data_IF_882029041934
#
_entry.id   IF_882029041934
#
_cell.length_a   1.000
_cell.length_b   1.000
_cell.length_c   1.000
_cell.angle_alpha   90.00
_cell.angle_beta   90.00
_cell.angle_gamma   90.00
#
_symmetry.space_group_name_H-M   'P 1'
#
loop_
_entity.id
_entity.type
_entity.pdbx_description
1 polymer ?
#
# COMPACT_ATOMS: atom_id res chain seq x y z
N UNK A 1 -10.23 -37.18 14.50
CA UNK A 1 -11.04 -35.43 14.22
C UNK A 1 -11.19 -36.10 12.56
N UNK A 2 -12.18 -35.99 12.00
CA UNK A 2 -12.04 -36.25 10.30
C UNK A 2 -11.28 -35.30 9.73
N UNK A 3 -10.40 -35.20 8.65
CA UNK A 3 -9.35 -34.76 7.60
C UNK A 3 -10.64 -33.12 7.19
N UNK A 4 -11.69 -34.04 6.79
CA UNK A 4 -12.72 -32.84 6.27
C UNK A 4 -13.42 -31.75 7.21
N UNK A 5 -13.44 -32.34 8.65
CA UNK A 5 -13.91 -31.46 9.56
C UNK A 5 -12.39 -30.61 9.91
N UNK A 6 -11.76 -30.47 10.05
CA UNK A 6 -10.40 -29.42 10.18
C UNK A 6 -10.46 -28.55 9.09
N UNK A 7 -10.91 -28.93 7.52
CA UNK A 7 -10.57 -28.27 6.39
C UNK A 7 -11.71 -27.07 6.29
N UNK A 8 -12.63 -28.16 6.65
CA UNK A 8 -14.43 -26.65 6.97
C UNK A 8 -13.98 -26.47 7.90
N UNK A 9 -13.53 -26.73 9.79
CA UNK A 9 -13.33 -25.54 10.53
C UNK A 9 -12.31 -24.38 10.44
N UNK A 10 -11.20 -24.67 9.55
CA UNK A 10 -10.30 -23.69 9.07
C UNK A 10 -11.20 -22.54 8.08
N UNK A 11 -11.95 -23.02 7.05
CA UNK A 11 -12.61 -22.47 6.28
C UNK A 11 -13.30 -21.42 7.32
N UNK A 12 -14.31 -22.09 7.59
CA UNK A 12 -15.13 -20.96 8.62
C UNK A 12 -14.23 -20.12 9.83
N UNK A 13 -13.31 -20.36 10.57
CA UNK A 13 -12.38 -19.54 11.52
C UNK A 13 -11.98 -18.45 10.64
N UNK A 14 -11.37 -18.65 9.14
CA UNK A 14 -11.25 -17.59 8.18
C UNK A 14 -11.94 -16.54 8.09
N UNK A 15 -13.55 -17.02 7.58
CA UNK A 15 -14.84 -16.49 6.93
C UNK A 15 -15.05 -15.46 8.04
N UNK A 16 -14.83 -15.92 9.27
CA UNK A 16 -15.35 -15.13 10.55
C UNK A 16 -14.40 -14.11 10.97
N UNK A 17 -13.20 -14.59 10.28
CA UNK A 17 -11.96 -13.39 10.96
C UNK A 17 -12.23 -12.49 9.78
N UNK A 18 -12.38 -12.54 8.78
CA UNK A 18 -12.61 -11.57 7.24
C UNK A 18 -14.09 -10.85 8.03
N UNK A 19 -15.05 -11.27 8.46
CA UNK A 19 -16.37 -10.91 8.49
C UNK A 19 -16.11 -10.14 9.90
N UNK A 20 -15.50 -9.92 10.70
CA UNK A 20 -14.90 -9.20 11.93
C UNK A 20 -14.33 -8.24 11.16
N UNK A 21 -12.87 -8.32 10.72
CA UNK A 21 -12.43 -7.50 10.60
C UNK A 21 -13.01 -6.44 9.48
N UNK A 22 -13.79 -6.71 8.57
CA UNK A 22 -15.28 -5.97 7.64
C UNK A 22 -15.80 -4.83 8.49
N UNK A 23 -16.03 -5.28 9.52
CA UNK A 23 -17.06 -5.01 10.96
C UNK A 23 -16.07 -3.74 11.30
N UNK A 24 -14.99 -4.30 11.71
CA UNK A 24 -14.03 -3.02 12.03
C UNK A 24 -13.54 -2.10 11.29
N UNK A 25 -13.38 -2.48 9.98
CA UNK A 25 -13.53 -1.26 9.03
C UNK A 25 -14.68 -0.37 8.89
N UNK A 26 -15.74 -0.85 8.78
CA UNK A 26 -17.07 0.00 8.47
C UNK A 26 -17.01 0.77 9.73
N UNK A 27 -16.69 -0.01 10.85
CA UNK A 27 -16.83 0.94 12.64
C UNK A 27 -16.02 2.03 12.11
N UNK A 28 -14.59 2.17 11.79
CA UNK A 28 -13.45 2.86 11.68
C UNK A 28 -13.68 4.10 10.67
N UNK A 29 -14.45 3.51 9.52
CA UNK A 29 -15.18 4.37 8.36
C UNK A 29 -15.90 5.16 9.21
N UNK A 30 -17.08 5.21 10.04
CA UNK A 30 -18.19 5.19 10.49
C UNK A 30 -17.27 6.55 11.29
N UNK A 31 -16.64 6.64 12.00
CA UNK A 31 -15.46 7.07 12.96
C UNK A 31 -15.17 8.22 12.36
N UNK A 32 -14.50 7.57 11.13
CA UNK A 32 -13.46 8.54 10.38
C UNK A 32 -14.12 9.80 9.92
N UNK A 33 -15.31 9.46 9.19
CA UNK A 33 -16.66 10.19 8.95
C UNK A 33 -17.01 11.35 9.68
N UNK A 34 -17.63 10.65 11.23
CA UNK A 34 -17.70 11.77 11.96
C UNK A 34 -17.02 12.59 13.14
N UNK A 35 -15.76 12.18 12.99
CA UNK A 35 -14.94 12.84 13.44
C UNK A 35 -14.10 13.68 12.84
N UNK A 36 -13.29 14.94 13.47
CA UNK A 36 -12.79 16.53 12.38
C UNK A 36 -12.91 17.37 13.49
N UNK A 37 -12.40 18.54 13.41
CA UNK A 37 -12.29 19.63 13.87
C UNK A 37 -14.28 19.82 14.16
N UNK A 38 -15.01 19.70 13.11
CA UNK A 38 -16.24 19.90 13.30
C UNK A 38 -16.57 18.53 13.58
N UNK A 39 -17.70 18.16 14.47
CA UNK A 39 -17.95 16.58 15.13
C UNK A 39 -19.83 16.34 13.99
N UNK A 40 -19.21 15.42 13.21
CA UNK A 40 -20.75 15.02 12.62
C UNK A 40 -21.66 14.40 12.94
N UNK A 41 -23.17 14.82 13.61
CA UNK A 41 -23.67 13.70 13.99
C UNK A 41 -24.38 12.68 13.30
N UNK A 42 -24.01 11.30 13.23
CA UNK A 42 -25.36 10.60 12.38
C UNK A 42 -26.93 10.92 12.30
N UNK A 43 -27.34 11.32 14.03
CA UNK A 43 -28.50 11.28 14.55
C UNK A 43 -29.43 13.11 14.03
N UNK A 44 -28.72 13.64 13.56
CA UNK A 44 -29.10 15.06 13.74
C UNK A 44 -29.09 15.45 12.29
N UNK A 45 -30.22 16.29 11.20
CA UNK A 45 -30.24 16.92 10.08
C UNK A 45 -28.95 17.78 9.63
N UNK A 46 -28.04 17.10 8.89
CA UNK A 46 -26.99 17.90 8.46
C UNK A 46 -27.14 18.92 7.56
N UNK A 47 -26.78 19.87 8.20
CA UNK A 47 -27.06 21.44 7.59
C UNK A 47 -26.21 20.97 6.43
N UNK A 48 -26.31 22.49 5.14
CA UNK A 48 -25.97 21.90 3.79
C UNK A 48 -24.34 22.39 3.63
N UNK A 49 -23.90 23.19 4.79
CA UNK A 49 -22.54 22.69 4.98
C UNK A 49 -21.66 21.41 5.42
N UNK A 50 -22.20 21.07 6.07
CA UNK A 50 -21.87 19.73 6.63
C UNK A 50 -22.21 19.17 5.88
N UNK A 51 -23.14 18.30 4.90
CA UNK A 51 -22.88 17.53 3.89
C UNK A 51 -21.63 17.84 2.71
N UNK A 52 -21.83 18.92 2.26
CA UNK A 52 -20.55 19.73 1.57
C UNK A 52 -19.14 19.12 2.82
N UNK A 53 -18.84 19.50 3.64
CA UNK A 53 -18.30 18.81 4.36
C UNK A 53 -18.00 17.18 4.83
N UNK A 54 -19.21 16.25 4.63
CA UNK A 54 -19.11 14.74 4.23
C UNK A 54 -18.64 14.41 3.24
N UNK A 55 -19.52 15.26 2.06
CA UNK A 55 -19.40 14.23 0.44
C UNK A 55 -18.43 14.92 0.02
N UNK A 56 -17.77 16.04 -0.08
CA UNK A 56 -16.47 17.16 -0.89
C UNK A 56 -15.59 17.06 -0.45
N UNK A 57 -15.37 16.47 1.37
CA UNK A 57 -13.84 16.38 1.57
C UNK A 57 -13.77 15.07 2.94
N UNK A 58 -14.42 14.58 3.29
CA UNK A 58 -14.47 13.36 4.33
C UNK A 58 -14.47 12.31 3.15
N UNK A 59 -15.50 12.14 2.98
CA UNK A 59 -15.82 10.92 1.63
C UNK A 59 -15.21 10.76 0.96
N UNK A 60 -14.49 11.48 0.08
CA UNK A 60 -13.12 11.24 -0.92
C UNK A 60 -11.64 11.16 -0.30
N UNK A 61 -11.67 11.30 1.40
CA UNK A 61 -10.42 11.09 2.11
C UNK A 61 -10.27 9.99 2.61
N UNK A 62 -11.47 9.39 2.76
CA UNK A 62 -11.97 7.97 3.80
C UNK A 62 -11.97 6.65 2.40
N UNK A 63 -12.19 7.42 1.17
CA UNK A 63 -11.93 6.25 0.52
C UNK A 63 -10.48 5.96 -0.74
N UNK A 64 -9.60 7.52 -0.40
CA UNK A 64 -8.37 7.58 -0.77
C UNK A 64 -7.73 5.94 0.23
N UNK A 65 -7.67 6.67 1.84
CA UNK A 65 -7.38 6.49 2.89
C UNK A 65 -7.55 4.42 2.93
N UNK A 66 -8.29 3.64 2.57
CA UNK A 66 -9.18 2.69 2.33
C UNK A 66 -8.58 2.06 0.81
N UNK A 67 -8.73 2.60 -0.25
CA UNK A 67 -7.73 2.30 -1.18
C UNK A 67 -6.20 2.10 -1.24
N UNK A 68 -5.81 3.03 -0.54
CA UNK A 68 -4.14 3.24 -0.80
C UNK A 68 -3.21 1.98 0.38
N UNK A 69 -4.33 1.90 1.85
CA UNK A 69 -4.08 0.93 2.56
C UNK A 69 -4.49 -0.45 2.34
N UNK A 70 -5.37 -0.73 1.33
CA UNK A 70 -5.90 -1.98 0.98
C UNK A 70 -4.45 -2.38 -0.42
N UNK A 71 -4.20 -1.27 -0.96
CA UNK A 71 -3.27 -1.79 -1.95
C UNK A 71 -2.02 -1.43 -1.98
N UNK A 72 -1.00 -1.20 -0.75
CA UNK A 72 0.02 -1.48 -0.03
C UNK A 72 0.13 -3.04 0.30
N UNK A 73 -0.94 -3.29 1.43
CA UNK A 73 -0.79 -4.53 1.73
C UNK A 73 -1.15 -5.73 1.32
N UNK A 74 -2.03 -5.60 0.15
CA UNK A 74 -2.02 -6.43 -0.78
C UNK A 74 -1.02 -6.91 -1.68
N UNK A 75 -0.19 -5.90 -1.79
CA UNK A 75 0.92 -5.46 -2.99
C UNK A 75 2.50 -6.00 -2.25
N UNK A 76 2.10 -5.95 -0.52
CA UNK A 76 3.25 -6.29 -0.04
C UNK A 76 2.83 -7.63 0.45
N UNK A 77 1.88 -8.34 0.65
CA UNK A 77 1.53 -9.65 0.76
C UNK A 77 2.20 -10.44 -0.61
N UNK A 78 1.92 -10.21 -1.37
CA UNK A 78 2.12 -10.80 -3.10
C UNK A 78 3.76 -10.31 -3.08
N UNK A 79 4.31 -9.55 -3.07
CA UNK A 79 5.74 -9.29 -2.95
C UNK A 79 6.65 -10.34 -1.89
N UNK A 80 6.46 -10.70 -0.89
CA UNK A 80 6.89 -11.72 -0.10
C UNK A 80 6.32 -13.02 -0.72
N UNK A 81 5.53 -12.99 -0.84
CA UNK A 81 5.71 -14.27 -1.43
C UNK A 81 6.28 -14.86 -3.02
N UNK A 82 6.41 -14.12 -3.67
CA UNK A 82 6.96 -13.89 -5.12
C UNK A 82 8.77 -13.70 -4.65
N UNK A 83 9.16 -13.07 -3.87
CA UNK A 83 10.74 -13.19 -3.50
C UNK A 83 10.73 -14.32 -2.71
N UNK A 84 9.65 -15.02 -1.52
CA UNK A 84 9.97 -16.22 -0.81
C UNK A 84 10.80 -15.29 0.24
N UNK A 85 10.49 -14.06 0.96
CA UNK A 85 10.58 -13.04 1.80
C UNK A 85 9.57 -12.14 2.38
N UNK A 86 9.17 -12.50 3.95
CA UNK A 86 8.29 -11.77 4.49
C UNK A 86 8.72 -10.76 5.24
N UNK A 87 10.06 -10.17 4.41
CA UNK A 87 10.48 -8.66 4.92
C UNK A 87 10.11 -7.83 3.85
N UNK A 88 10.28 -8.49 2.35
CA UNK A 88 9.49 -7.86 1.45
C UNK A 88 8.50 -6.66 1.58
N UNK A 89 9.03 -5.50 1.02
CA UNK A 89 8.05 -4.21 0.82
C UNK A 89 8.41 -3.37 -0.82
N UNK A 90 7.29 -2.97 -0.60
CA UNK A 90 7.41 -2.16 -2.08
C UNK A 90 8.45 -0.97 -1.83
N UNK A 91 8.25 -0.32 -1.06
CA UNK A 91 9.39 0.73 -0.66
C UNK A 91 11.01 0.16 -0.90
N UNK A 92 11.01 -1.10 -0.27
CA UNK A 92 12.46 -1.27 -0.43
C UNK A 92 12.84 -1.83 -1.78
N UNK A 93 11.90 -1.94 -2.50
CA UNK A 93 12.40 -2.54 -4.05
C UNK A 93 12.54 -1.15 -5.12
N UNK A 94 12.08 -0.04 -4.14
CA UNK A 94 12.89 1.28 -5.14
C UNK A 94 11.67 1.45 -5.93
N UNK A 95 10.24 0.78 -6.08
CA UNK A 95 8.99 1.14 -6.61
C UNK A 95 8.75 1.85 -6.76
N UNK A 96 8.33 2.54 -5.14
CA UNK A 96 7.85 3.67 -4.20
C UNK A 96 8.98 4.99 -4.97
N UNK A 97 10.35 4.78 -4.80
CA UNK A 97 11.65 5.31 -5.33
C UNK A 97 11.02 6.15 -6.68
N UNK A 98 11.02 5.09 -7.73
CA UNK A 98 10.88 5.37 -9.16
C UNK A 98 9.56 6.28 -9.07
N UNK A 99 8.43 5.69 -8.52
CA UNK A 99 7.13 7.01 -8.86
C UNK A 99 7.52 8.11 -8.09
N UNK A 100 8.07 8.32 -6.88
CA UNK A 100 8.46 9.50 -6.58
C UNK A 100 9.36 10.41 -7.51
N UNK A 101 10.63 9.78 -8.04
CA UNK A 101 11.35 10.62 -8.99
C UNK A 101 10.69 11.04 -10.44
N UNK A 102 9.93 10.04 -11.04
CA UNK A 102 9.07 10.03 -11.83
C UNK A 102 7.99 11.68 -12.03
N UNK A 103 7.49 11.83 -10.85
CA UNK A 103 6.79 12.70 -10.24
C UNK A 103 7.52 13.96 -10.42
N UNK A 104 8.38 14.21 -9.25
CA UNK A 104 9.41 15.40 -9.04
C UNK A 104 10.37 15.87 -10.13
N UNK A 105 10.76 14.91 -11.48
CA UNK A 105 10.66 15.40 -12.60
C UNK A 105 10.00 15.67 -13.43
N UNK A 106 8.22 15.81 -13.57
CA UNK A 106 7.54 16.03 -14.08
C UNK A 106 7.20 17.29 -13.50
N UNK A 107 7.45 17.80 -12.41
CA UNK A 107 7.20 18.57 -11.43
C UNK A 107 8.07 20.30 -11.96
N UNK A 108 9.61 19.27 -12.12
CA UNK A 108 10.73 20.37 -12.58
C UNK A 108 10.52 20.24 -14.47
N UNK A 109 10.07 19.35 -14.93
CA UNK A 109 9.94 19.73 -16.50
C UNK A 109 8.81 20.91 -16.63
N UNK A 110 7.93 20.74 -16.17
CA UNK A 110 6.57 21.60 -16.91
C UNK A 110 6.73 22.70 -16.11
N UNK A 111 6.47 24.18 -16.79
CA UNK A 111 6.52 25.32 -16.04
C UNK A 111 5.27 26.05 -15.36
N UNK A 112 4.30 25.36 -15.33
CA UNK A 112 2.91 24.96 -14.86
C UNK A 112 2.73 23.76 -13.72
N UNK A 113 1.94 24.34 -12.78
CA UNK A 113 1.99 23.04 -11.68
C UNK A 113 0.98 22.03 -12.26
N UNK A 114 1.45 20.39 -12.62
CA UNK A 114 0.91 19.55 -13.39
C UNK A 114 -0.33 19.20 -12.42
N UNK A 115 -1.43 18.82 -13.80
CA UNK A 115 -2.54 18.51 -13.26
C UNK A 115 -2.69 16.94 -12.38
N UNK A 116 -3.82 16.41 -11.12
CA UNK A 116 -3.68 15.36 -11.14
C UNK A 116 -3.11 13.73 -12.49
N UNK A 117 -3.84 14.12 -12.77
CA UNK A 117 -3.70 13.23 -14.28
C UNK A 117 -2.72 13.11 -14.43
N UNK A 118 -1.77 13.46 -14.47
CA UNK A 118 -0.14 13.74 -15.21
C UNK A 118 0.80 13.22 -13.78
N UNK A 119 0.50 13.48 -12.41
CA UNK A 119 0.91 13.13 -11.73
C UNK A 119 0.69 11.71 -11.19
N UNK A 120 -0.27 10.67 -11.52
CA UNK A 120 -0.77 9.63 -11.70
C UNK A 120 0.04 9.12 -12.88
N UNK A 121 -0.21 9.64 -14.03
CA UNK A 121 0.69 8.86 -15.06
C UNK A 121 2.00 8.90 -15.11
N UNK A 122 2.55 9.53 -14.39
CA UNK A 122 4.41 10.00 -13.88
C UNK A 122 4.45 9.24 -12.99
N UNK A 123 3.93 8.90 -12.11
CA UNK A 123 3.73 7.89 -10.76
C UNK A 123 4.34 6.50 -11.49
N UNK A 124 2.83 6.32 -12.39
CA UNK A 124 2.41 4.76 -12.89
C UNK A 124 4.10 4.73 -13.58
N UNK A 125 3.68 5.42 -14.51
CA UNK A 125 5.26 5.06 -15.17
C UNK A 125 6.69 5.05 -14.73
N UNK A 126 6.82 5.60 -13.58
CA UNK A 126 8.00 6.14 -12.80
C UNK A 126 8.14 4.42 -12.04
N UNK A 127 7.12 4.17 -11.56
CA UNK A 127 7.16 2.40 -10.65
C UNK A 127 7.23 1.47 -11.55
N UNK A 128 6.53 1.63 -12.94
CA UNK A 128 6.86 0.09 -13.77
C UNK A 128 8.30 0.63 -14.40
N UNK A 129 8.84 1.48 -14.63
CA UNK A 129 9.86 1.70 -15.37
C UNK A 129 10.95 1.05 -14.00
N UNK A 130 11.14 1.16 -12.87
CA UNK A 130 11.84 0.92 -11.79
C UNK A 130 11.77 -0.79 -12.05
N UNK A 131 10.49 -0.65 -11.33
CA UNK A 131 10.10 -2.54 -11.47
C UNK A 131 10.99 -3.14 -12.59
N UNK A 132 11.06 -2.69 -14.40
CA UNK A 132 11.23 -3.56 -15.44
C UNK A 132 12.67 -3.03 -15.01
N UNK A 133 13.38 -2.37 -14.77
CA UNK A 133 14.67 -1.98 -14.51
C UNK A 133 15.35 -2.98 -13.81
N UNK A 134 14.74 -3.33 -12.27
CA UNK A 134 14.72 -4.25 -11.16
C UNK A 134 14.54 -5.42 -11.93
N UNK A 135 13.71 -6.13 -12.30
CA UNK A 135 13.73 -7.47 -13.20
C UNK A 135 14.62 -7.66 -14.41
N UNK A 136 14.87 -6.92 -15.21
CA UNK A 136 15.86 -7.12 -16.40
C UNK A 136 17.08 -7.13 -15.17
N UNK A 137 17.72 -6.27 -14.87
CA UNK A 137 18.82 -6.90 -13.70
C UNK A 137 18.76 -8.09 -13.21
N UNK A 138 17.78 -8.56 -12.67
CA UNK A 138 17.54 -9.76 -12.21
C UNK A 138 17.80 -10.97 -12.83
N UNK A 139 17.06 -10.77 -13.93
CA UNK A 139 17.28 -11.77 -15.22
C UNK A 139 18.80 -11.73 -15.84
N UNK A 140 19.12 -10.60 -16.09
CA UNK A 140 20.61 -10.63 -17.12
C UNK A 140 21.39 -11.18 -16.05
N UNK A 141 21.38 -11.15 -14.65
CA UNK A 141 22.60 -11.64 -13.86
C UNK A 141 22.15 -12.47 -12.83
N UNK A 142 20.99 -13.38 -13.23
CA UNK A 142 20.43 -14.31 -12.22
C UNK A 142 20.53 -14.05 -10.78
N UNK A 143 20.15 -13.31 -10.47
CA UNK A 143 20.37 -12.49 -9.12
C UNK A 143 19.40 -13.56 -8.58
N UNK A 144 19.96 -13.77 -7.51
CA UNK A 144 19.07 -14.48 -5.98
C UNK A 144 18.18 -13.28 -5.29
N UNK A 145 17.00 -13.93 -4.77
CA UNK A 145 16.72 -12.85 -4.06
C UNK A 145 17.09 -12.17 -2.90
N UNK A 146 17.84 -12.56 -2.25
CA UNK A 146 18.94 -11.11 -1.39
C UNK A 146 19.26 -10.47 -2.39
N UNK A 147 20.17 -10.48 -3.51
CA UNK A 147 20.67 -9.98 -4.53
C UNK A 147 19.79 -8.88 -4.94
N UNK A 148 18.92 -9.50 -4.73
CA UNK A 148 17.26 -8.39 -5.99
C UNK A 148 16.99 -7.23 -4.85
N UNK A 149 16.78 -7.91 -3.77
CA UNK A 149 16.87 -6.87 -2.37
C UNK A 149 17.67 -5.69 -2.68
N UNK A 150 18.71 -5.70 -2.58
CA UNK A 150 19.63 -4.91 -2.72
C UNK A 150 20.23 -3.95 -4.23
N UNK A 151 19.07 -4.81 -5.06
CA UNK A 151 19.24 -4.00 -5.98
C UNK A 151 18.50 -2.80 -5.89
N UNK A 152 16.94 -3.12 -5.52
CA UNK A 152 16.47 -2.84 -5.19
C UNK A 152 16.70 -1.56 -4.12
N UNK A 153 17.25 -1.74 -3.27
CA UNK A 153 17.68 -0.54 -2.20
C UNK A 153 18.72 0.42 -2.70
N UNK A 154 19.14 -0.47 -3.50
CA UNK A 154 20.20 0.80 -4.03
C UNK A 154 19.58 1.67 -5.03
N UNK A 155 18.46 1.31 -5.95
CA UNK A 155 17.74 2.11 -6.70
C UNK A 155 17.04 3.07 -6.22
N UNK A 156 16.34 2.73 -5.33
CA UNK A 156 15.59 3.59 -4.03
C UNK A 156 16.12 4.83 -3.61
N UNK A 157 17.74 4.16 -3.25
CA UNK A 157 19.42 5.35 -2.80
C UNK A 157 19.09 6.01 -3.85
N UNK A 158 19.75 5.81 -4.97
CA UNK A 158 19.49 6.65 -6.00
C UNK A 158 18.15 7.73 -6.39
N UNK A 159 17.23 6.87 -6.15
CA UNK A 159 16.10 7.63 -6.43
C UNK A 159 16.15 9.02 -5.68
N UNK A 160 16.28 8.44 -3.88
CA UNK A 160 16.34 9.68 -3.21
C UNK A 160 17.52 10.51 -3.29
N UNK A 161 18.96 10.11 -3.97
CA UNK A 161 19.64 11.12 -3.38
C UNK A 161 19.37 12.19 -4.69
N UNK A 162 18.49 11.87 -6.24
CA UNK A 162 18.06 12.80 -7.45
C UNK A 162 17.09 13.52 -6.50
N UNK A 163 15.97 13.24 -6.00
CA UNK A 163 14.98 13.86 -5.40
C UNK A 163 15.31 15.18 -4.67
N UNK A 164 17.05 14.84 -3.65
CA UNK A 164 17.16 15.65 -2.51
C UNK A 164 18.14 16.93 -3.71
N UNK A 165 18.41 15.92 -4.79
CA UNK A 165 19.09 17.29 -5.68
C UNK A 165 17.61 18.04 -6.36
N UNK A 166 17.02 17.72 -6.37
CA UNK A 166 15.82 18.55 -7.19
C UNK A 166 15.13 19.58 -5.50
N UNK A 167 15.94 19.06 -4.53
CA UNK A 167 14.85 20.10 -3.04
C UNK A 167 16.17 21.36 -3.21
N UNK A 168 17.68 20.69 -3.23
CA UNK A 168 18.30 22.23 -3.59
C UNK A 168 18.71 23.09 -4.47
N UNK A 169 17.89 22.96 -5.78
CA UNK A 169 17.63 23.72 -6.74
C UNK A 169 16.04 24.20 -6.52
N UNK A 170 15.39 24.22 -5.92
CA UNK A 170 13.75 24.53 -5.60
C UNK A 170 13.82 25.75 -4.83
N UNK A 171 12.61 26.18 -5.65
CA UNK A 171 12.31 27.72 -4.85
C UNK A 171 11.67 26.99 -3.32
N UNK A 172 11.67 28.07 -2.31
CA UNK A 172 10.58 27.73 -1.09
C UNK A 172 9.40 26.90 -1.02
N UNK A 173 8.80 27.61 -2.27
CA UNK A 173 7.37 27.32 -2.46
C UNK A 173 7.11 25.40 -3.01
N UNK A 174 7.91 25.65 -3.80
CA UNK A 174 7.87 24.28 -4.47
C UNK A 174 8.84 23.21 -3.97
N UNK A 175 9.60 23.46 -2.77
CA UNK A 175 10.56 22.73 -1.75
C UNK A 175 9.25 22.35 -0.35
N UNK A 176 8.48 23.18 -0.40
CA UNK A 176 7.90 23.04 0.70
C UNK A 176 6.51 21.83 0.38
N UNK A 177 6.57 21.99 -0.61
CA UNK A 177 5.02 21.00 -1.56
C UNK A 177 5.63 19.70 -1.86
N UNK A 178 7.06 19.71 -2.15
CA UNK A 178 7.65 18.56 -2.43
C UNK A 178 8.05 17.93 -1.43
N UNK A 179 8.12 18.32 0.02
CA UNK A 179 8.37 17.80 0.99
C UNK A 179 7.43 17.15 1.61
N UNK A 180 6.13 17.69 1.75
CA UNK A 180 4.45 17.68 2.47
C UNK A 180 4.30 16.51 1.64
N UNK A 181 4.23 16.55 0.19
CA UNK A 181 4.08 15.09 -1.14
C UNK A 181 4.76 13.81 -0.34
N UNK A 182 6.39 14.23 -0.25
CA UNK A 182 7.08 13.37 -0.02
C UNK A 182 6.73 12.22 1.43
N UNK A 183 6.27 12.80 2.42
CA UNK A 183 5.75 12.52 3.76
C UNK A 183 4.50 11.80 3.57
N UNK A 184 4.11 11.92 2.73
CA UNK A 184 2.66 11.04 2.44
C UNK A 184 1.48 12.32 3.33
N UNK A 185 0.69 12.26 2.27
CA UNK A 185 -0.61 12.82 2.69
C UNK A 185 -1.93 12.73 1.62
N UNK A 186 -3.26 12.36 3.01
CA UNK A 186 -4.30 12.49 2.10
C UNK A 186 -5.40 13.90 2.15
N UNK A 187 -4.98 14.67 2.73
CA UNK A 187 -5.76 15.78 3.50
C UNK A 187 -6.27 16.73 1.85
N UNK A 188 -5.29 16.50 1.07
CA UNK A 188 -6.02 17.44 -0.69
C UNK A 188 -6.68 16.10 -1.20
N UNK A 189 -7.13 15.03 -0.81
CA UNK A 189 -8.05 14.34 -1.37
C UNK A 189 -9.28 14.45 -1.99
N UNK A 190 -9.29 14.61 -2.89
CA UNK A 190 -10.77 15.42 -3.78
C UNK A 190 -11.19 14.41 -5.01
N UNK A 191 -12.46 14.50 -5.17
CA UNK A 191 -13.34 13.25 -6.37
C UNK A 191 -12.25 13.74 -7.28
N UNK A 192 -12.07 14.58 -8.18
CA UNK A 192 -11.11 14.60 -9.34
C UNK A 192 -9.81 13.53 -9.01
N UNK A 193 -8.99 13.20 -7.61
CA UNK A 193 -8.13 12.53 -7.82
C UNK A 193 -8.62 10.97 -7.74
N UNK A 194 -9.80 10.83 -7.75
CA UNK A 194 -10.88 9.64 -7.60
C UNK A 194 -10.66 8.75 -8.74
N UNK A 195 -10.05 9.55 -9.74
CA UNK A 195 -10.04 8.78 -11.65
C UNK A 195 -8.78 7.49 -10.97
N UNK A 196 -7.60 7.62 -10.09
CA UNK A 196 -6.68 6.78 -10.06
C UNK A 196 -7.81 5.40 -9.26
N UNK A 197 -8.71 5.74 -8.12
CA UNK A 197 -8.65 4.90 -7.57
C UNK A 197 -9.95 3.67 -8.31
N UNK A 198 -10.29 4.34 -9.87
CA UNK A 198 -10.90 3.76 -11.04
C UNK A 198 -9.70 2.48 -11.37
N UNK A 199 -9.12 2.80 -11.75
CA UNK A 199 -7.84 1.96 -12.18
C UNK A 199 -7.41 0.70 -10.57
N UNK A 200 -6.98 1.06 -9.28
CA UNK A 200 -7.01 0.73 -8.54
C UNK A 200 -7.45 -0.30 -8.65
N UNK A 201 -8.67 -0.05 -8.09
CA UNK A 201 -9.73 -1.27 -7.69
C UNK A 201 -9.98 -2.32 -8.71
N UNK A 202 -9.98 -2.56 -9.87
CA UNK A 202 -10.51 -3.64 -11.09
C UNK A 202 -8.94 -4.16 -10.49
N UNK A 203 -7.80 -3.87 -10.57
CA UNK A 203 -6.19 -4.36 -10.22
C UNK A 203 -6.30 -5.19 -8.84
N UNK A 204 -6.67 -4.12 -8.33
CA UNK A 204 -6.61 -4.67 -6.42
C UNK A 204 -7.64 -6.19 -6.39
N UNK A 205 -8.52 -6.04 -6.99
CA UNK A 205 -9.85 -7.24 -7.03
C UNK A 205 -8.97 -8.59 -8.16
N UNK A 206 -8.48 -8.51 -8.94
CA UNK A 206 -7.93 -9.65 -9.35
C UNK A 206 -6.85 -9.84 -8.76
N UNK A 207 -5.56 -8.85 -8.43
CA UNK A 207 -4.36 -8.97 -7.54
C UNK A 207 -5.15 -10.20 -6.07
N UNK A 208 -6.58 -10.04 -5.63
CA UNK A 208 -7.24 -10.90 -4.56
C UNK A 208 -7.44 -12.23 -5.32
N UNK A 209 -7.44 -12.41 -6.32
CA UNK A 209 -7.79 -13.58 -6.79
C UNK A 209 -6.56 -14.36 -7.22
N UNK A 210 -5.46 -13.90 -6.67
CA UNK A 210 -4.24 -14.70 -7.25
C UNK A 210 -3.82 -15.43 -6.26
N UNK A 211 -4.63 -15.94 -4.93
CA UNK A 211 -4.16 -16.31 -4.05
C UNK A 211 -3.84 -18.03 -4.06
N UNK A 212 -4.66 -18.38 -4.62
CA UNK A 212 -4.40 -19.87 -5.16
C UNK A 212 -3.05 -20.09 -6.04
N UNK A 213 -3.16 -19.69 -6.87
CA UNK A 213 -1.68 -19.13 -7.80
C UNK A 213 -0.27 -19.76 -6.85
N UNK A 214 -0.71 -18.31 -5.88
CA UNK A 214 0.35 -18.27 -4.92
C UNK A 214 0.36 -19.27 -3.96
N UNK A 215 -0.35 -19.71 -3.47
CA UNK A 215 -0.40 -20.99 -2.45
C UNK A 215 0.65 -21.97 -3.19
N UNK A 216 0.28 -22.42 -4.49
CA UNK A 216 1.41 -23.29 -5.76
C UNK A 216 2.78 -22.92 -5.40
N UNK A 217 3.18 -21.68 -5.56
CA UNK A 217 4.54 -21.05 -5.79
C UNK A 217 4.59 -20.81 -4.78
N UNK A 218 4.55 -20.94 -3.21
CA UNK A 218 4.97 -21.30 -2.20
C UNK A 218 5.59 -22.42 -1.81
N UNK A 219 5.10 -23.79 -2.37
CA UNK A 219 5.51 -25.21 -2.72
C UNK A 219 6.80 -25.21 -3.52
N UNK A 220 7.58 -24.05 -4.18
CA UNK A 220 8.83 -23.61 -5.05
C UNK A 220 8.13 -23.92 -6.31
N UNK A 221 8.71 -23.69 -7.33
CA UNK A 221 8.52 -23.30 -8.87
C UNK A 221 8.57 -24.04 -9.68
N UNK A 222 9.30 -25.11 -9.49
CA UNK A 222 9.20 -26.53 -10.30
C UNK A 222 7.80 -27.45 -9.43
N UNK A 223 7.00 -27.53 -8.15
CA UNK A 223 6.09 -27.87 -8.19
C UNK A 223 4.92 -27.16 -8.52
N UNK A 224 5.21 -26.02 -8.28
CA UNK A 224 3.77 -25.07 -9.15
C UNK A 224 3.82 -24.86 -10.99
N UNK A 225 4.35 -25.43 -11.38
CA UNK A 225 4.69 -25.41 -12.81
C UNK A 225 4.23 -27.08 -12.95
N UNK A 226 4.49 -28.08 -12.17
CA UNK A 226 3.94 -29.74 -12.21
C UNK A 226 2.07 -29.01 -11.99
N UNK A 227 1.88 -28.25 -11.24
CA UNK A 227 0.60 -28.09 -10.80
C UNK A 227 -0.51 -27.32 -11.46
N UNK A 228 0.54 -27.08 -12.86
CA UNK A 228 -0.17 -26.26 -14.17
C UNK A 228 -0.02 -24.64 -14.00
N UNK A 229 0.69 -23.96 -13.45
CA UNK A 229 0.66 -22.75 -12.87
C UNK A 229 2.06 -22.13 -13.81
N UNK A 230 1.91 -21.30 -15.06
CA UNK A 230 3.18 -20.92 -16.12
C UNK A 230 3.59 -19.82 -15.17
N UNK A 231 4.69 -20.76 -14.25
CA UNK A 231 5.38 -19.33 -13.04
C UNK A 231 6.13 -17.88 -13.90
N UNK A 232 6.39 -18.26 -14.62
CA UNK A 232 6.93 -16.45 -15.92
C UNK A 232 5.76 -15.58 -16.19
N UNK A 233 4.85 -16.32 -16.83
CA UNK A 233 3.78 -15.19 -16.85
C UNK A 233 2.85 -14.77 -15.74
N UNK A 234 2.79 -15.37 -14.70
CA UNK A 234 2.34 -14.67 -13.19
C UNK A 234 3.29 -14.03 -12.78
N UNK A 235 4.57 -14.24 -12.64
CA UNK A 235 5.08 -12.72 -12.02
C UNK A 235 5.39 -11.81 -13.00
N UNK A 236 5.30 -11.99 -14.09
CA UNK A 236 5.08 -10.36 -14.58
C UNK A 236 3.55 -9.95 -14.55
N UNK A 237 3.00 -10.69 -14.71
CA UNK A 237 1.23 -9.53 -14.16
C UNK A 237 0.80 -9.76 -12.82
N UNK A 238 1.81 -10.23 -12.32
CA UNK A 238 1.73 -9.79 -10.82
C UNK A 238 2.98 -8.66 -10.15
N UNK A 239 3.80 -8.37 -10.91
CA UNK A 239 5.18 -7.58 -10.63
C UNK A 239 4.30 -6.14 -11.39
N UNK A 240 3.65 -6.04 -12.51
CA UNK A 240 3.24 -4.87 -13.14
C UNK A 240 1.33 -4.21 -12.61
N UNK A 241 0.93 -5.45 -12.07
CA UNK A 241 -0.23 -5.14 -10.93
C UNK A 241 -0.03 -4.64 -9.60
N UNK A 242 1.52 -4.93 -9.06
CA UNK A 242 1.55 -4.32 -8.03
C UNK A 242 2.23 -2.90 -8.40
N UNK A 243 3.10 -2.88 -9.55
CA UNK A 243 3.41 -1.47 -9.87
C UNK A 243 2.33 -0.56 -10.10
N UNK A 244 1.47 -1.28 -10.68
CA UNK A 244 0.66 0.36 -10.73
C UNK A 244 -0.51 0.15 -9.56
N UNK A 245 -0.56 -0.75 -8.90
CA UNK A 245 -1.39 -0.05 -7.10
C UNK A 245 -0.27 0.77 -6.82
N UNK A 246 1.03 0.54 -6.26
CA UNK A 246 2.33 1.25 -6.03
C UNK A 246 2.66 2.79 -6.71
N UNK A 247 1.89 3.06 -7.36
CA UNK A 247 1.91 4.02 -8.81
C UNK A 247 1.09 4.83 -8.12
N UNK A 248 -0.36 4.29 -8.46
CA UNK A 248 -1.82 5.30 -8.01
C UNK A 248 -1.45 5.35 -6.59
N UNK A 249 -0.77 4.34 -5.62
CA UNK A 249 -0.67 4.70 -4.03
C UNK A 249 -0.14 6.15 -3.96
N UNK A 250 0.77 6.40 -4.33
CA UNK A 250 1.95 7.33 -4.57
C UNK A 250 1.55 8.47 -5.19
N UNK A 251 0.89 8.57 -5.98
CA UNK A 251 -0.38 9.70 -6.66
C UNK A 251 -1.19 9.95 -5.96
N UNK A 252 -1.87 9.44 -5.33
CA UNK A 252 -2.92 9.50 -4.27
C UNK A 252 -2.94 10.00 -3.11
N UNK A 253 -1.66 9.53 -2.42
CA UNK A 253 -1.14 10.03 -1.26
C UNK A 253 0.07 10.13 -0.85
N UNK A 254 1.04 10.51 -1.51
CA UNK A 254 2.77 10.12 -1.12
C UNK A 254 2.80 9.21 -0.82
N UNK A 255 4.69 9.24 -0.13
CA UNK A 255 4.96 7.81 0.03
C UNK A 255 4.37 7.16 1.15
N UNK A 256 3.84 6.31 1.72
CA UNK A 256 3.28 5.50 2.82
C UNK A 256 4.36 4.16 2.72
N UNK A 257 4.92 4.31 3.57
CA UNK A 257 5.22 2.84 4.47
C UNK A 257 4.78 1.81 5.41
N UNK A 258 5.50 0.66 5.47
CA UNK A 258 4.97 0.03 6.80
C UNK A 258 4.15 -0.72 6.64
N UNK A 259 2.93 -0.11 5.70
CA UNK A 259 1.48 -1.03 5.65
C UNK A 259 1.61 -2.62 5.30
N UNK A 260 2.24 -2.53 3.93
CA UNK A 260 2.84 -3.67 3.29
C UNK A 260 3.90 -4.63 3.77
N UNK A 261 4.46 -3.72 4.60
CA UNK A 261 5.39 -5.12 5.45
C UNK A 261 4.46 -6.08 6.73
N UNK A 262 3.93 -4.83 7.52
CA UNK A 262 3.40 -5.17 8.60
C UNK A 262 2.06 -5.64 8.61
N UNK A 263 1.37 -5.48 7.73
CA UNK A 263 -0.37 -6.13 7.47
C UNK A 263 -0.32 -7.41 7.06
N UNK A 264 0.63 -8.27 6.03
CA UNK A 264 0.38 -9.25 6.01
C UNK A 264 1.09 -10.36 6.64
N UNK A 265 2.25 -9.47 7.34
CA UNK A 265 3.20 -10.51 8.05
C UNK A 265 2.70 -10.71 9.74
N UNK A 266 1.39 -9.70 10.06
CA UNK A 266 0.82 -9.78 11.65
C UNK A 266 -0.05 -10.86 11.52
N UNK A 267 -1.16 -10.63 9.93
CA UNK A 267 -2.29 -11.83 9.55
C UNK A 267 -1.47 -13.18 9.59
N UNK A 268 -0.40 -13.82 8.60
CA UNK A 268 0.26 -14.94 8.58
C UNK A 268 0.63 -15.42 10.28
N UNK A 269 1.14 -14.91 11.09
CA UNK A 269 1.23 -15.19 12.12
C UNK A 269 0.08 -15.23 13.25
N UNK A 270 -1.07 -14.42 12.81
CA UNK A 270 -2.25 -14.67 13.20
C UNK A 270 -2.92 -16.19 13.14
N UNK A 271 -3.23 -15.86 11.72
CA UNK A 271 -4.46 -16.69 11.05
C UNK A 271 -3.71 -17.72 10.06
N UNK A 272 -2.20 -17.60 9.80
CA UNK A 272 -1.41 -18.71 8.95
C UNK A 272 -1.44 -18.12 7.22
N UNK A 273 -0.72 -19.11 6.86
CA UNK A 273 0.34 -18.65 5.33
C UNK A 273 -0.51 -18.52 4.08
N UNK A 274 -2.17 -18.96 4.02
CA UNK A 274 -2.86 -19.62 3.17
C UNK A 274 -3.19 -18.14 2.23
N UNK A 275 -2.80 -17.80 0.98
CA UNK A 275 -2.65 -16.76 0.60
C UNK A 275 -4.48 -16.22 0.19
N UNK A 276 -4.69 -17.97 -0.33
CA UNK A 276 -6.69 -17.61 -0.79
C UNK A 276 -6.93 -16.84 -0.02
N UNK A 277 -6.99 -16.58 1.36
CA UNK A 277 -7.66 -16.28 2.26
C UNK A 277 -6.83 -14.62 2.45
N UNK A 278 -5.79 -14.76 2.83
CA UNK A 278 -4.54 -13.60 3.14
C UNK A 278 -4.75 -12.28 2.30
N UNK A 279 -4.64 -12.62 1.35
CA UNK A 279 -5.10 -11.57 0.44
C UNK A 279 -5.97 -10.50 0.41
N UNK A 280 -7.57 -11.15 0.57
CA UNK A 280 -8.41 -10.51 0.80
C UNK A 280 -8.47 -9.90 2.12
N UNK A 281 -8.01 -10.15 2.97
CA UNK A 281 -7.79 -10.10 4.88
C UNK A 281 -6.93 -8.89 4.58
N UNK A 282 -5.63 -9.21 4.17
CA UNK A 282 -4.54 -7.79 3.82
C UNK A 282 -5.39 -6.75 3.38
N UNK A 283 -6.00 -6.97 2.28
CA UNK A 283 -6.74 -5.95 1.79
C UNK A 283 -7.85 -4.83 2.76
N UNK A 284 -8.49 -5.80 3.58
CA UNK A 284 -9.20 -4.71 4.65
C UNK A 284 -8.22 -4.41 5.71
N UNK A 285 -7.91 -5.10 6.35
CA UNK A 285 -6.62 -4.99 7.27
C UNK A 285 -6.01 -3.95 6.58
N UNK A 286 -5.10 -3.91 5.86
CA UNK A 286 -4.22 -2.18 5.24
C UNK A 286 -5.78 -1.46 5.54
N UNK A 287 -6.48 -1.45 4.74
CA UNK A 287 -7.90 -0.33 4.55
C UNK A 287 -8.16 0.33 5.82
N UNK A 288 -8.19 -0.74 7.22
CA UNK A 288 -8.75 -0.39 8.38
C UNK A 288 -7.57 0.22 9.07
N UNK A 289 -6.03 -0.34 8.81
CA UNK A 289 -4.90 0.51 9.69
C UNK A 289 -4.61 2.07 8.92
N UNK A 290 -4.91 2.13 7.72
CA UNK A 290 -5.05 3.63 7.01
C UNK A 290 -5.60 4.64 7.47
N UNK A 291 -6.90 4.03 7.24
CA UNK A 291 -8.36 4.68 8.23
C UNK A 291 -8.10 5.25 9.58
N UNK A 292 -7.35 4.07 10.50
CA UNK A 292 -7.46 4.27 11.54
C UNK A 292 -6.48 5.39 11.99
N UNK A 293 -5.21 5.16 11.28
CA UNK A 293 -3.87 6.24 10.81
C UNK A 293 -4.26 7.87 10.67
N UNK A 294 -5.16 7.77 9.90
CA UNK A 294 -5.92 9.09 9.19
C UNK A 294 -6.69 9.52 10.37
N UNK A 295 -7.25 8.63 10.82
CA UNK A 295 -8.00 9.38 12.38
C UNK A 295 -7.21 10.16 13.30
N UNK A 296 -5.72 9.20 13.55
CA UNK A 296 -4.82 9.63 14.47
C UNK A 296 -4.11 10.79 13.84
N UNK A 297 -4.08 11.00 12.74
CA UNK A 297 -3.25 12.16 12.11
C UNK A 297 -4.06 13.38 12.29
N UNK A 298 -5.33 13.61 12.47
CA UNK A 298 -6.45 14.72 12.57
C UNK A 298 -6.24 14.54 14.15
N UNK A 299 -6.13 14.22 14.74
CA UNK A 299 -6.42 14.37 16.22
C UNK A 299 -5.92 14.51 16.79
N UNK A 300 -4.03 14.38 16.69
CA UNK A 300 -3.22 14.40 17.49
C UNK A 300 -2.42 16.04 17.85
N UNK A 301 -2.44 17.02 16.58
CA UNK A 301 -2.45 18.35 16.69
C UNK A 301 -3.77 18.95 16.67
N UNK A 302 -3.61 19.86 17.40
CA UNK A 302 -5.06 21.26 16.91
C UNK A 302 -5.03 21.78 16.19
N UNK A 303 -3.62 22.56 15.75
CA UNK A 303 -3.27 23.35 14.73
C UNK A 303 -2.70 22.80 13.06
N UNK A 304 -2.53 21.57 12.91
CA UNK A 304 -1.96 21.29 11.82
C UNK A 304 -2.31 19.84 11.65
N UNK A 305 -2.62 19.41 10.58
CA UNK A 305 -2.27 17.75 10.14
C UNK A 305 -1.32 17.26 10.04
N UNK A 306 -0.38 15.60 11.12
CA UNK A 306 0.26 14.90 10.87
C UNK A 306 0.06 14.64 9.32
N UNK A 307 1.53 14.48 8.84
CA UNK A 307 1.47 13.40 7.89
C UNK A 307 1.30 12.36 7.96
N UNK A 308 0.42 11.37 6.94
CA UNK A 308 -0.29 9.96 6.92
C UNK A 308 0.99 8.90 6.85
N UNK A 309 2.21 9.46 6.08
CA UNK A 309 3.24 8.56 6.22
C UNK A 309 4.40 9.13 7.13
N UNK A 310 4.73 9.78 7.70
CA UNK A 310 5.06 9.32 9.60
C UNK A 310 4.13 9.04 10.28
N UNK A 311 2.75 8.50 10.47
CA UNK A 311 2.10 8.49 10.76
C UNK A 311 2.39 6.37 11.45
N UNK A 312 1.94 6.05 10.12
CA UNK A 312 2.15 4.63 9.61
C UNK A 312 3.51 4.27 10.06
N UNK A 313 4.61 4.69 9.93
CA UNK A 313 5.99 4.80 9.97
C UNK A 313 6.43 4.65 11.77
N UNK A 314 5.81 5.82 12.42
CA UNK A 314 5.61 5.65 13.56
C UNK A 314 4.93 4.54 14.39
N UNK A 315 4.09 3.86 14.05
CA UNK A 315 3.16 2.79 14.46
C UNK A 315 4.04 1.76 13.91
N UNK A 316 4.10 1.50 12.79
CA UNK A 316 4.87 0.59 12.05
C UNK A 316 6.44 -0.14 12.46
N UNK A 317 7.07 0.44 12.87
CA UNK A 317 8.78 0.29 13.10
C UNK A 317 8.96 -0.47 14.54
N UNK A 318 7.83 0.54 15.55
CA UNK A 318 8.17 -0.37 16.24
C UNK A 318 7.39 -1.52 17.02
N UNK A 319 6.55 -1.81 15.81
CA UNK A 319 5.56 -2.74 15.90
C UNK A 319 6.37 -4.19 15.09
N UNK A 320 7.12 -3.00 14.15
CA UNK A 320 7.46 -4.64 13.72
C UNK A 320 9.14 -5.48 14.33
N UNK A 321 9.47 -4.14 15.17
CA UNK A 321 10.68 -4.66 15.94
C UNK A 321 10.32 -5.50 17.25
N UNK A 322 9.20 -5.12 17.81
CA UNK A 322 8.60 -6.01 18.73
C UNK A 322 8.25 -7.28 18.24
N UNK A 323 7.92 -7.54 16.78
CA UNK A 323 7.50 -8.69 15.93
C UNK A 323 8.80 -9.39 15.63
N UNK A 324 9.94 -8.78 15.88
CA UNK A 324 11.15 -9.71 14.93
C UNK A 324 12.35 -10.07 16.39
N UNK A 325 12.43 -9.52 17.26
CA UNK A 325 12.61 -10.26 18.58
C UNK A 325 11.72 -10.95 19.39
N UNK A 326 10.06 -11.02 19.17
CA UNK A 326 9.18 -12.50 19.76
C UNK A 326 9.81 -13.12 18.95
N UNK A 327 10.08 -13.53 17.46
CA UNK A 327 10.26 -14.35 16.78
C UNK A 327 11.33 -14.48 16.74
N UNK A 328 12.43 -14.04 17.53
CA UNK A 328 13.69 -15.19 17.98
C UNK A 328 13.34 -15.53 19.27
N UNK A 329 12.79 -15.65 20.18
CA UNK A 329 12.21 -16.02 21.58
C UNK A 329 11.56 -17.36 20.95
N UNK A 330 10.84 -17.60 20.37
CA UNK A 330 10.48 -18.44 19.90
C UNK A 330 10.80 -19.74 18.95
N UNK A 331 12.12 -19.87 18.62
CA UNK A 331 13.38 -20.73 18.19
C UNK A 331 13.81 -21.33 19.51
#
# INVERSE_FOLDING_TARGET
MDFQQLILNKERRWQRNLVIMSVVLVLLSTIHLMVGEVFLSPFQSLSVFEQKLLLDLRLPRLVAAAMIGAALAVSGATLQVLLGNVLAEPGVLGISGGASLAMVLVMFALPVLPTPMIFMLAAIAGSMLFTLILVGIARAMHLTTARLLLVGVALGILSSAIVTWAFYFSDDLSLRQLMYWLMGSIGGASWYQHTVTLVMFPVLVWLCCQGKPLDKLMLGEIHATQLGVDVHQMRWKLILAISVLIGCSVALGGIISFVGLVVPHLLRLAFGTENRYLLPMSAISGAALLVFADIGARLLLDSAELPLGVMTTSIGAPIFIWMLVKSHDAR
#
